data_IF_677383949238
#
_entry.id   IF_677383949238
#
_cell.length_a   1.000
_cell.length_b   1.000
_cell.length_c   1.000
_cell.angle_alpha   90.00
_cell.angle_beta   90.00
_cell.angle_gamma   90.00
#
_symmetry.space_group_name_H-M   'P 1'
#
loop_
_entity.id
_entity.type
_entity.pdbx_description
1 polymer ?
#
# COMPACT_ATOMS: atom_id res chain seq x y z
N UNK A 1 12.05 12.44 -7.76
CA UNK A 1 11.42 13.59 -8.55
C UNK A 1 12.39 14.84 -7.25
N UNK A 2 13.10 15.45 -6.99
CA UNK A 2 13.25 16.12 -5.73
C UNK A 2 12.21 16.87 -5.89
N UNK A 3 11.43 17.60 -4.73
CA UNK A 3 10.37 18.52 -4.35
C UNK A 3 11.01 19.66 -4.85
N UNK A 4 12.47 20.07 -4.85
CA UNK A 4 12.94 21.46 -5.80
C UNK A 4 12.59 21.98 -7.14
N UNK A 5 11.83 21.33 -7.99
CA UNK A 5 11.79 21.15 -9.29
C UNK A 5 9.82 21.90 -9.20
N UNK A 6 9.56 22.22 -8.12
CA UNK A 6 7.94 22.40 -7.82
C UNK A 6 7.89 23.48 -6.74
N UNK A 7 8.56 24.55 -6.88
CA UNK A 7 9.28 25.47 -5.79
C UNK A 7 7.56 26.62 -5.57
N UNK A 8 7.07 26.88 -6.32
CA UNK A 8 5.70 27.60 -6.82
C UNK A 8 4.33 27.23 -6.30
N UNK A 9 4.56 25.55 -5.52
CA UNK A 9 3.45 24.69 -5.03
C UNK A 9 3.21 24.84 -3.91
N UNK A 10 2.13 25.80 -3.87
CA UNK A 10 1.59 25.71 -2.53
C UNK A 10 1.36 24.76 -1.37
N UNK A 11 0.76 23.97 -2.06
CA UNK A 11 0.93 22.56 -1.30
C UNK A 11 1.21 21.29 -2.51
N UNK A 12 2.14 20.69 -2.04
CA UNK A 12 2.50 19.23 -2.44
C UNK A 12 2.18 17.96 -1.09
N UNK A 13 0.70 17.30 -1.61
CA UNK A 13 0.55 16.31 -0.80
C UNK A 13 0.78 14.55 -1.58
N UNK A 14 1.26 13.40 -0.70
CA UNK A 14 1.64 12.06 -1.18
C UNK A 14 0.78 11.24 -0.30
N UNK A 15 -0.20 10.67 -0.58
CA UNK A 15 -1.10 9.66 0.33
C UNK A 15 -0.78 8.08 -0.30
N UNK A 16 -2.17 7.47 0.31
CA UNK A 16 -2.25 6.23 -0.01
C UNK A 16 -3.62 6.14 -0.13
N UNK A 17 -4.42 5.20 -1.32
CA UNK A 17 -5.86 5.16 -0.82
C UNK A 17 -5.86 3.77 -0.03
N UNK A 18 -7.15 3.82 0.77
CA UNK A 18 -7.81 2.65 1.52
C UNK A 18 -9.41 2.78 1.46
N UNK A 19 -9.88 1.48 1.35
CA UNK A 19 -10.93 1.16 1.56
C UNK A 19 -11.71 1.93 2.95
N UNK A 20 -12.42 2.33 3.00
CA UNK A 20 -13.61 3.34 3.91
C UNK A 20 -14.08 2.61 5.04
N UNK A 21 -13.37 2.62 6.54
CA UNK A 21 -13.27 2.18 7.48
C UNK A 21 -12.18 1.64 8.03
N UNK A 22 -11.18 1.40 6.60
CA UNK A 22 -9.55 0.48 7.15
C UNK A 22 -8.69 1.23 8.01
N UNK A 23 -8.57 2.90 8.09
CA UNK A 23 -7.56 3.54 9.05
C UNK A 23 -8.56 3.78 10.14
N UNK A 24 -9.74 3.84 10.62
CA UNK A 24 -10.60 3.72 11.77
C UNK A 24 -10.43 2.31 12.42
N UNK A 25 -10.54 1.38 11.73
CA UNK A 25 -10.38 0.13 13.14
C UNK A 25 -8.87 -0.24 12.46
N UNK A 26 -7.85 0.01 11.73
CA UNK A 26 -6.51 -0.54 12.37
C UNK A 26 -5.93 0.39 13.10
N UNK A 27 -6.71 2.11 13.01
CA UNK A 27 -6.40 2.60 14.60
C UNK A 27 -7.09 2.03 16.17
N UNK A 28 -8.01 1.40 15.80
CA UNK A 28 -8.49 0.32 17.14
C UNK A 28 -7.97 -0.20 17.47
N UNK A 29 -7.05 -1.01 16.31
CA UNK A 29 -6.51 -2.10 16.82
C UNK A 29 -4.97 -1.72 17.25
N UNK A 30 -4.41 -0.26 16.55
CA UNK A 30 -2.95 0.02 17.21
C UNK A 30 -3.99 0.53 19.01
N UNK A 31 -5.08 1.42 18.92
CA UNK A 31 -5.33 1.68 20.39
C UNK A 31 -5.23 0.27 21.27
N UNK A 32 -6.04 -1.07 21.60
CA UNK A 32 -6.22 -1.74 22.25
C UNK A 32 -4.03 -2.55 22.03
N UNK A 33 -3.27 -2.10 21.36
CA UNK A 33 -2.06 -3.08 21.34
C UNK A 33 -1.90 -3.48 20.66
N UNK A 34 -2.16 -3.98 19.45
CA UNK A 34 -2.31 -5.20 18.72
C UNK A 34 -0.82 -5.18 17.82
N UNK A 35 -0.64 -3.42 17.79
CA UNK A 35 0.61 -3.01 16.94
C UNK A 35 1.73 -2.69 17.70
N UNK A 36 1.72 -3.38 18.75
CA UNK A 36 3.24 -2.78 19.44
C UNK A 36 4.39 -4.02 19.47
N UNK A 37 5.78 -3.05 18.88
CA UNK A 37 6.78 -3.97 18.44
C UNK A 37 7.39 -4.35 19.40
N UNK A 38 7.34 -4.08 20.80
CA UNK A 38 8.58 -4.78 21.90
C UNK A 38 8.20 -6.18 22.08
N UNK A 39 9.14 -6.89 21.89
CA UNK A 39 9.48 -8.11 22.35
C UNK A 39 8.52 -8.07 23.89
N UNK A 40 7.79 -9.67 23.95
CA UNK A 40 7.07 -9.62 25.12
C UNK A 40 6.57 -11.39 25.16
N UNK A 41 6.36 -11.97 26.64
CA UNK A 41 5.75 -13.35 26.34
C UNK A 41 4.21 -13.17 25.85
N UNK A 42 3.80 -14.09 25.14
CA UNK A 42 2.54 -14.05 24.24
C UNK A 42 1.75 -15.02 24.86
N UNK A 43 0.51 -15.29 25.27
CA UNK A 43 -0.41 -16.27 25.64
C UNK A 43 -0.28 -17.23 24.48
N UNK A 44 -0.42 -18.40 25.06
CA UNK A 44 -0.88 -19.14 23.39
C UNK A 44 -1.79 -18.89 22.87
N UNK A 45 -3.04 -18.83 23.15
CA UNK A 45 -4.03 -17.92 22.62
C UNK A 45 -4.56 -16.93 22.61
N UNK A 46 -5.36 -16.86 21.18
CA UNK A 46 -5.68 -15.39 20.93
C UNK A 46 -6.67 -14.91 22.00
N UNK A 47 -7.71 -15.49 22.48
CA UNK A 47 -8.61 -14.72 23.71
C UNK A 47 -7.76 -14.53 25.04
N UNK A 48 -6.71 -15.18 25.71
CA UNK A 48 -6.02 -14.56 26.53
C UNK A 48 -5.47 -13.50 26.12
N UNK A 49 -4.85 -13.32 24.88
CA UNK A 49 -3.87 -12.01 24.46
C UNK A 49 -5.75 -11.03 24.28
N UNK A 50 -6.17 -11.25 23.63
CA UNK A 50 -6.50 -10.01 23.91
C UNK A 50 -7.49 -9.46 25.34
N UNK A 51 -7.98 -10.61 25.76
CA UNK A 51 -8.19 -10.49 27.14
C UNK A 51 -7.22 -9.32 28.04
N UNK A 52 -5.66 -9.88 27.82
CA UNK A 52 -4.88 -9.35 28.79
C UNK A 52 -4.77 -7.71 27.77
N UNK A 53 -4.63 -7.72 26.35
CA UNK A 53 -5.04 -6.45 26.31
C UNK A 53 -6.08 -5.54 26.19
N UNK A 54 -7.12 -5.72 26.23
CA UNK A 54 -8.50 -5.38 26.89
C UNK A 54 -8.51 -4.87 28.33
N UNK A 55 -7.63 -5.52 29.10
CA UNK A 55 -7.58 -5.16 30.52
C UNK A 55 -6.64 -3.69 30.83
N UNK A 56 -6.26 -3.02 29.85
CA UNK A 56 -5.26 -2.35 29.80
C UNK A 56 -6.19 -0.76 29.48
N UNK A 57 -6.84 -1.15 28.39
CA UNK A 57 -7.27 -0.28 27.46
C UNK A 57 -9.11 -0.08 27.35
N UNK A 58 -9.61 0.94 27.25
CA UNK A 58 -10.94 0.88 26.62
C UNK A 58 -11.68 0.08 26.22
N UNK A 59 -13.02 0.38 25.84
CA UNK A 59 -13.68 -0.29 24.85
C UNK A 59 -13.37 -0.16 23.33
N UNK A 60 -13.38 -0.83 22.30
CA UNK A 60 -13.18 -0.42 21.28
C UNK A 60 -14.91 -0.07 20.71
N UNK A 61 -14.68 0.27 19.57
CA UNK A 61 -15.46 1.06 18.45
C UNK A 61 -16.17 -0.25 17.91
N UNK A 62 -17.73 -0.50 17.98
CA UNK A 62 -18.59 -1.60 17.39
C UNK A 62 -17.71 -2.41 16.44
N UNK A 63 -17.17 -1.35 15.26
CA UNK A 63 -16.75 -1.58 13.84
C UNK A 63 -15.34 -2.70 13.90
N UNK A 64 -14.64 -2.18 14.55
CA UNK A 64 -13.08 -2.95 14.86
C UNK A 64 -13.74 -4.04 16.40
N UNK A 65 -14.43 -4.13 16.91
CA UNK A 65 -15.58 -5.46 17.91
C UNK A 65 -15.50 -6.20 16.80
N UNK A 66 -16.46 -6.19 15.65
CA UNK A 66 -17.34 -6.72 14.36
C UNK A 66 -16.16 -7.43 13.92
N UNK A 67 -14.76 -6.35 13.71
CA UNK A 67 -13.56 -7.02 12.72
C UNK A 67 -12.58 -8.28 13.45
N UNK A 68 -12.70 -7.95 14.81
CA UNK A 68 -11.77 -9.16 15.39
C UNK A 68 -12.80 -10.41 15.41
N UNK A 69 -13.73 -10.27 16.20
CA UNK A 69 -14.80 -11.18 15.94
C UNK A 69 -14.36 -11.88 14.66
N UNK A 70 -14.63 -11.54 13.70
CA UNK A 70 -14.34 -11.74 12.20
C UNK A 70 -13.06 -12.51 12.08
N UNK A 71 -12.20 -12.08 12.42
CA UNK A 71 -10.47 -12.62 12.25
C UNK A 71 -11.04 -14.00 13.15
N UNK A 72 -11.53 -14.05 14.51
CA UNK A 72 -11.90 -15.37 15.21
C UNK A 72 -11.19 -15.08 16.59
N UNK A 73 -10.64 -14.09 16.98
CA UNK A 73 -9.87 -14.11 18.10
C UNK A 73 -10.75 -14.06 19.57
N UNK A 74 -12.03 -14.62 19.22
CA UNK A 74 -12.49 -15.25 20.62
C UNK A 74 -13.03 -16.55 20.69
N UNK A 75 -12.60 -17.54 19.40
CA UNK A 75 -12.50 -18.54 19.39
C UNK A 75 -11.49 -19.38 20.71
N UNK A 76 -11.94 -20.59 21.16
CA UNK A 76 -11.38 -20.58 22.51
C UNK A 76 -9.81 -21.77 21.81
N UNK A 77 -9.86 -22.29 20.63
CA UNK A 77 -9.14 -22.56 19.74
C UNK A 77 -8.17 -22.23 19.09
N UNK A 78 -8.16 -20.55 18.57
CA UNK A 78 -7.46 -19.85 17.81
C UNK A 78 -6.11 -19.45 18.64
N UNK A 79 -4.74 -20.34 18.12
CA UNK A 79 -3.54 -19.95 18.75
C UNK A 79 -2.72 -19.17 18.08
N UNK A 80 -1.95 -18.36 19.14
CA UNK A 80 -0.87 -17.06 18.66
C UNK A 80 0.37 -18.46 18.42
N UNK A 81 0.44 -17.47 17.17
CA UNK A 81 1.88 -17.82 16.65
C UNK A 81 3.12 -18.05 17.36
N UNK A 82 3.59 -19.74 17.80
CA UNK A 82 4.77 -19.50 18.45
C UNK A 82 6.17 -19.12 17.96
N UNK A 83 5.88 -18.47 16.58
CA UNK A 83 7.58 -17.94 16.29
C UNK A 83 7.34 -16.51 16.25
N UNK A 84 5.86 -16.04 16.76
CA UNK A 84 5.74 -15.04 17.56
C UNK A 84 6.82 -14.37 18.30
N UNK A 85 7.81 -12.75 18.60
CA UNK A 85 8.17 -12.28 19.40
C UNK A 85 7.51 -11.26 20.46
N UNK A 86 7.02 -10.65 19.22
CA UNK A 86 5.94 -9.88 19.88
C UNK A 86 4.42 -9.44 19.33
N UNK A 87 3.55 -8.93 19.90
CA UNK A 87 2.31 -8.89 19.78
C UNK A 87 2.20 -8.10 18.46
N UNK A 88 2.39 -7.67 17.70
CA UNK A 88 2.26 -6.87 16.02
C UNK A 88 2.83 -8.08 15.23
N UNK A 89 4.17 -9.34 15.59
CA UNK A 89 4.63 -10.35 14.91
C UNK A 89 3.17 -11.51 14.98
N UNK A 90 2.29 -11.78 15.65
CA UNK A 90 1.30 -12.21 16.31
C UNK A 90 -0.07 -11.84 15.10
N UNK A 91 -0.12 -10.93 15.66
CA UNK A 91 -1.44 -10.33 14.68
C UNK A 91 -0.69 -9.84 13.49
N UNK A 92 0.29 -9.92 12.86
CA UNK A 92 0.48 -10.27 11.09
C UNK A 92 0.26 -11.52 10.80
N UNK A 93 0.75 -12.55 11.54
CA UNK A 93 0.83 -13.75 11.04
C UNK A 93 -0.80 -14.06 10.92
N UNK A 94 -1.55 -13.77 11.80
CA UNK A 94 -2.85 -14.17 11.62
C UNK A 94 -3.60 -13.07 10.77
N UNK A 95 -3.20 -11.91 10.47
CA UNK A 95 -3.64 -11.09 9.10
C UNK A 95 -3.58 -11.84 8.14
N UNK A 96 -2.22 -12.62 7.78
CA UNK A 96 -1.35 -12.88 6.70
C UNK A 96 -2.11 -14.55 6.57
N UNK A 97 -2.50 -15.11 7.42
CA UNK A 97 -3.52 -16.27 7.14
C UNK A 97 -4.76 -15.65 6.87
N UNK A 98 -5.75 -14.74 7.33
CA UNK A 98 -7.05 -14.63 6.93
C UNK A 98 -7.53 -13.45 5.82
N UNK A 99 -6.39 -12.69 5.37
CA UNK A 99 -6.46 -11.37 4.27
C UNK A 99 -5.54 -12.18 3.34
N UNK A 100 -5.20 -12.98 2.97
CA UNK A 100 -4.35 -13.85 1.52
C UNK A 100 -5.64 -13.85 0.61
N UNK A 101 -4.89 -13.57 -0.74
CA UNK A 101 -5.98 -13.36 -2.02
C UNK A 101 -6.05 -15.02 -1.87
N UNK A 102 -7.47 -15.38 -2.47
CA UNK A 102 -7.56 -16.88 -2.57
C UNK A 102 -7.30 -17.07 -4.41
N UNK A 103 -7.47 -18.48 -4.75
CA UNK A 103 -7.37 -18.65 -6.13
C UNK A 103 -8.37 -18.39 -6.85
N UNK A 104 -8.83 -17.50 -7.70
CA UNK A 104 -9.73 -16.57 -8.27
C UNK A 104 -9.76 -15.12 -8.12
N UNK A 105 -9.47 -15.06 -6.76
CA UNK A 105 -9.46 -13.37 -6.46
C UNK A 105 -8.34 -12.31 -7.52
N UNK A 106 -8.75 -11.18 -7.80
CA UNK A 106 -7.82 -10.61 -7.97
C UNK A 106 -7.47 -9.06 -6.94
N UNK A 107 -6.36 -8.71 -7.32
CA UNK A 107 -5.71 -7.08 -6.83
C UNK A 107 -6.37 -6.12 -7.65
N UNK A 108 -5.95 -4.85 -7.15
CA UNK A 108 -6.13 -3.48 -7.86
C UNK A 108 -5.08 -2.53 -7.49
N UNK A 109 -4.34 -1.88 -8.09
CA UNK A 109 -3.91 -0.44 -7.75
C UNK A 109 -4.58 0.29 -8.59
N UNK A 110 -4.39 1.41 -7.67
CA UNK A 110 -5.14 2.70 -7.55
C UNK A 110 -3.77 3.57 -7.62
N UNK A 111 -3.32 4.68 -8.84
CA UNK A 111 -2.57 5.26 -8.99
C UNK A 111 -3.05 6.90 -9.61
N UNK A 112 -3.74 7.65 -8.60
CA UNK A 112 -3.97 9.02 -9.13
C UNK A 112 -3.48 10.81 -8.88
N UNK A 113 -2.68 11.03 -9.75
CA UNK A 113 -1.65 11.98 -9.73
C UNK A 113 -2.92 13.35 -9.55
N UNK A 114 -3.23 14.57 -9.19
CA UNK A 114 -3.76 15.91 -9.36
C UNK A 114 -3.07 16.62 -9.26
N UNK A 115 -3.47 17.58 -10.10
CA UNK A 115 -2.59 19.28 -10.54
C UNK A 115 -3.13 19.68 -10.63
N UNK A 116 -3.31 20.91 -9.19
CA UNK A 116 -4.46 21.98 -9.44
C UNK A 116 -2.90 22.90 -10.31
N UNK A 117 -3.16 23.34 -11.02
CA UNK A 117 -2.00 24.54 -11.96
C UNK A 117 -2.99 26.03 -12.19
N UNK A 118 -2.09 26.58 -12.18
CA UNK A 118 -2.52 27.93 -12.56
C UNK A 118 -1.96 27.80 -13.84
N UNK A 119 -1.87 27.32 -14.87
CA UNK A 119 -2.28 27.21 -16.41
C UNK A 119 -3.36 27.88 -17.33
N UNK A 120 -3.08 28.20 -18.36
CA UNK A 120 -4.36 28.20 -18.96
C UNK A 120 -4.89 26.80 -19.36
N UNK A 121 -4.56 25.85 -18.64
CA UNK A 121 -4.78 24.49 -18.52
C UNK A 121 -4.11 23.26 -18.64
N UNK A 122 -4.78 22.25 -17.54
CA UNK A 122 -4.76 20.62 -17.43
C UNK A 122 -4.63 19.96 -16.20
N UNK A 123 -4.88 18.97 -16.10
CA UNK A 123 -5.19 17.68 -14.67
C UNK A 123 -4.93 16.03 -14.99
N UNK A 124 -4.61 15.47 -14.68
CA UNK A 124 -4.18 13.77 -14.78
C UNK A 124 -4.46 12.69 -13.83
N UNK A 125 -4.82 11.20 -13.98
CA UNK A 125 -5.26 10.44 -13.31
C UNK A 125 -5.03 8.85 -13.85
N UNK A 126 -4.45 8.06 -12.89
CA UNK A 126 -4.61 6.38 -13.50
C UNK A 126 -5.46 5.37 -12.33
N UNK A 127 -6.08 4.99 -12.88
CA UNK A 127 -6.25 2.89 -12.87
C UNK A 127 -6.42 1.82 -13.12
N UNK A 128 -5.91 0.71 -12.96
CA UNK A 128 -5.67 -0.33 -13.54
C UNK A 128 -5.63 -1.56 -12.59
N UNK A 129 -6.05 -2.42 -13.38
CA UNK A 129 -6.88 -3.92 -12.57
C UNK A 129 -6.02 -4.53 -12.93
N UNK A 130 -5.69 -5.90 -11.65
CA UNK A 130 -5.14 -7.29 -11.67
C UNK A 130 -5.88 -8.20 -13.17
N UNK A 131 -5.21 -8.88 -13.90
CA UNK A 131 -5.57 -10.00 -14.98
C UNK A 131 -5.27 -11.33 -14.02
N UNK A 132 -6.06 -12.33 -14.73
CA UNK A 132 -6.30 -13.56 -14.18
C UNK A 132 -4.86 -14.60 -13.97
N UNK A 133 -3.87 -14.11 -14.46
CA UNK A 133 -2.44 -14.78 -14.15
C UNK A 133 -1.36 -13.92 -13.65
N UNK A 134 -1.31 -12.74 -12.98
CA UNK A 134 -0.55 -12.23 -12.26
C UNK A 134 -1.45 -10.64 -11.34
N UNK A 135 -0.82 -10.20 -10.44
CA UNK A 135 -1.07 -9.40 -9.58
C UNK A 135 -0.86 -8.10 -10.41
N UNK A 136 -1.45 -7.10 -10.18
CA UNK A 136 -1.36 -5.75 -10.92
C UNK A 136 0.04 -5.07 -9.77
N UNK A 137 0.53 -5.43 -8.89
CA UNK A 137 1.08 -5.17 -7.83
C UNK A 137 2.44 -5.83 -8.28
N UNK A 138 2.67 -7.11 -8.91
CA UNK A 138 3.65 -7.89 -9.28
C UNK A 138 4.01 -7.69 -10.72
N UNK A 139 2.78 -6.96 -10.93
CA UNK A 139 3.41 -6.82 -12.67
C UNK A 139 3.71 -5.44 -12.68
N UNK A 140 3.71 -4.13 -12.27
CA UNK A 140 3.64 -2.85 -11.89
C UNK A 140 5.04 -2.58 -11.58
N UNK A 141 5.62 -3.66 -10.46
CA UNK A 141 6.74 -3.62 -9.70
C UNK A 141 7.77 -4.16 -11.09
N UNK A 142 7.13 -5.20 -11.07
CA UNK A 142 7.99 -5.64 -11.96
C UNK A 142 8.59 -5.76 -12.80
N UNK A 143 7.86 -5.66 -13.45
CA UNK A 143 7.79 -5.25 -14.73
C UNK A 143 8.66 -3.51 -15.08
N UNK A 144 8.33 -2.57 -14.10
CA UNK A 144 9.33 -1.16 -13.88
C UNK A 144 10.76 -1.80 -13.88
N UNK A 145 11.54 -2.62 -12.54
CA UNK A 145 12.52 -3.37 -12.40
C UNK A 145 12.95 -3.91 -13.93
N UNK A 146 12.24 -4.99 -14.31
CA UNK A 146 12.99 -5.08 -15.49
C UNK A 146 13.03 -4.58 -16.85
N UNK A 147 12.10 -3.21 -16.82
CA UNK A 147 12.67 -2.06 -17.79
C UNK A 147 13.88 -2.00 -17.20
N UNK A 148 14.00 -1.30 -16.31
CA UNK A 148 15.01 -0.60 -15.55
C UNK A 148 16.56 -1.30 -16.27
N UNK A 149 16.57 -2.47 -15.51
CA UNK A 149 17.64 -3.50 -16.13
C UNK A 149 17.84 -3.19 -17.65
N UNK A 150 16.49 -3.58 -18.49
CA UNK A 150 16.85 -3.61 -19.75
C UNK A 150 17.67 -2.40 -20.52
N UNK A 151 16.77 -1.34 -19.79
CA UNK A 151 17.65 0.38 -20.47
C UNK A 151 19.01 0.87 -19.86
N UNK A 152 19.65 -0.40 -18.56
CA UNK A 152 21.17 -0.28 -18.13
C UNK A 152 21.84 -1.31 -19.80
N UNK A 153 21.06 -2.04 -19.70
CA UNK A 153 22.45 -3.40 -20.29
C UNK A 153 22.36 -2.88 -22.05
N UNK A 154 21.07 -1.80 -22.29
CA UNK A 154 21.15 -1.57 -23.92
C UNK A 154 22.04 -0.46 -24.28
N UNK A 155 22.40 0.18 -22.97
CA UNK A 155 22.74 1.83 -23.08
C UNK A 155 22.28 2.82 -23.23
N UNK A 156 20.90 2.60 -23.11
CA UNK A 156 19.51 3.47 -23.09
C UNK A 156 19.80 4.64 -22.07
N UNK A 157 20.32 4.73 -21.07
CA UNK A 157 20.97 5.40 -20.08
C UNK A 157 22.15 5.90 -19.69
N UNK A 158 22.74 6.49 -20.00
CA UNK A 158 24.04 6.95 -20.63
C UNK A 158 24.95 7.54 -19.06
N UNK A 159 23.61 8.09 -18.36
CA UNK A 159 24.09 8.87 -16.70
C UNK A 159 24.52 7.74 -16.07
N UNK A 160 25.53 7.84 -14.97
CA UNK A 160 26.09 6.96 -13.94
C UNK A 160 25.99 7.22 -12.79
N UNK A 161 26.52 6.38 -11.58
CA UNK A 161 25.95 6.61 -10.21
C UNK A 161 24.69 6.20 -9.87
N UNK A 162 23.93 6.58 -8.41
CA UNK A 162 23.43 6.41 -8.10
C UNK A 162 21.89 7.12 -8.79
N UNK A 163 21.04 6.33 -9.67
CA UNK A 163 20.48 7.32 -10.07
C UNK A 163 18.42 6.42 -9.62
N UNK A 164 17.72 7.81 -10.37
CA UNK A 164 16.09 7.69 -9.87
C UNK A 164 15.39 7.69 -11.22
N UNK A 165 14.44 7.84 -11.41
CA UNK A 165 13.98 7.62 -13.00
C UNK A 165 13.37 9.15 -12.61
N UNK A 166 13.87 10.40 -13.23
CA UNK A 166 13.32 11.76 -12.99
C UNK A 166 13.74 12.50 -13.85
N UNK A 167 14.97 11.86 -14.99
CA UNK A 167 15.22 13.01 -16.60
C UNK A 167 14.97 12.22 -17.08
N UNK A 168 14.64 13.45 -18.51
CA UNK A 168 14.31 12.36 -19.80
C UNK A 168 14.53 11.51 -20.36
N UNK A 169 15.83 11.32 -20.25
CA UNK A 169 16.97 9.89 -20.52
C UNK A 169 16.09 8.94 -20.04
N UNK A 170 15.90 8.70 -19.03
CA UNK A 170 15.40 7.79 -18.07
C UNK A 170 14.03 7.33 -18.09
N UNK A 171 13.12 8.80 -17.85
CA UNK A 171 11.89 8.13 -17.70
C UNK A 171 10.73 8.18 -19.16
N UNK A 172 11.53 8.96 -20.31
CA UNK A 172 10.78 8.72 -21.73
C UNK A 172 10.88 7.49 -22.24
N UNK A 173 12.06 6.40 -22.32
CA UNK A 173 11.82 5.09 -22.63
C UNK A 173 11.23 4.32 -21.87
N UNK A 174 11.72 4.13 -20.57
CA UNK A 174 11.02 3.97 -19.30
C UNK A 174 8.91 3.92 -19.51
N UNK A 175 8.70 4.77 -20.09
CA UNK A 175 6.98 5.14 -20.12
C UNK A 175 6.73 4.59 -21.09
N UNK A 176 7.26 4.49 -22.67
CA UNK A 176 7.08 3.68 -23.59
C UNK A 176 7.11 2.20 -23.56
N UNK A 177 7.91 1.68 -23.00
CA UNK A 177 8.24 0.02 -22.56
C UNK A 177 6.86 -0.14 -21.81
N UNK A 178 6.98 0.68 -20.48
CA UNK A 178 5.15 0.12 -19.87
C UNK A 178 4.39 0.01 -20.61
N UNK A 179 3.86 1.32 -21.61
CA UNK A 179 2.93 1.34 -22.13
C UNK A 179 2.21 0.13 -23.19
N UNK A 180 3.76 -0.01 -23.56
CA UNK A 180 3.53 -2.03 -24.37
C UNK A 180 3.37 -2.44 -23.78
N UNK A 181 3.74 -2.42 -22.31
CA UNK A 181 3.07 -3.81 -21.29
C UNK A 181 1.69 -3.62 -20.92
N UNK A 182 0.86 -2.43 -21.46
CA UNK A 182 -0.60 -1.90 -21.01
C UNK A 182 -0.39 -0.99 -19.90
N UNK A 183 1.18 -1.20 -19.04
CA UNK A 183 0.45 -0.24 -18.32
C UNK A 183 0.51 1.54 -18.34
N UNK A 184 -0.34 2.30 -18.63
CA UNK A 184 -0.32 3.85 -18.95
C UNK A 184 -1.04 4.24 -18.23
N UNK A 185 -0.84 5.54 -18.41
CA UNK A 185 -1.74 6.72 -17.29
C UNK A 185 -3.16 7.78 -18.66
N UNK A 186 -4.17 7.53 -17.87
CA UNK A 186 -5.05 8.30 -18.42
C UNK A 186 -5.46 9.61 -18.30
N UNK A 187 -5.21 10.56 -19.32
CA UNK A 187 -5.18 11.98 -19.19
C UNK A 187 -6.52 12.43 -19.42
N UNK A 188 -7.01 13.39 -18.47
CA UNK A 188 -8.59 13.80 -18.17
C UNK A 188 -8.37 15.37 -17.82
N UNK A 189 -8.79 16.30 -18.68
CA UNK A 189 -8.66 18.09 -18.39
C UNK A 189 -10.30 18.23 -17.76
N UNK A 190 -10.00 18.86 -16.81
CA UNK A 190 -11.43 19.80 -16.45
C UNK A 190 -10.84 21.58 -16.30
N UNK A 191 -12.01 22.04 -16.80
CA UNK A 191 -11.91 23.34 -16.46
C UNK A 191 -12.62 23.47 -14.90
N UNK A 192 -11.87 24.22 -13.75
CA UNK A 192 -12.22 24.61 -12.48
C UNK A 192 -12.11 25.98 -12.39
N UNK A 193 -13.79 26.44 -12.74
CA UNK A 193 -14.05 27.78 -11.91
C UNK A 193 -13.67 28.31 -10.59
N UNK A 194 -12.83 29.13 -10.33
CA UNK A 194 -12.65 30.41 -9.21
C UNK A 194 -13.94 30.77 -8.30
#
# INVERSE_FOLDING_TARGET
MTLSSLVDAESVYRGTLRYAGNCSIMHQCRLLGLMNPNPETLPATWPELVAKLKAKKSSLRPDAEAFLTWLGLDDPSALVDPSATCTIDAFCALLIQKLSYLPGERDMAIMHHEFGVEFPDRRREVITYGDDESTVMAKTVGMSAAIGVELILRGDVQSTGVLTPTTPDIYTPGLARLEAEGIRFIEKTRVVTK
#
